data_IF_271297453687
#
_entry.id   IF_271297453687
#
_cell.length_a   1.000
_cell.length_b   1.000
_cell.length_c   1.000
_cell.angle_alpha   90.00
_cell.angle_beta   90.00
_cell.angle_gamma   90.00
#
_symmetry.space_group_name_H-M   'P 1'
#
loop_
_entity.id
_entity.type
_entity.pdbx_description
1 polymer ?
#
# COMPACT_ATOMS: atom_id res chain seq x y z
N UNK A 1 25.46 2.82 -13.61
CA UNK A 1 25.65 1.37 -12.79
C UNK A 1 25.28 2.02 -11.64
N UNK A 2 26.18 2.33 -10.51
CA UNK A 2 25.45 2.12 -8.53
C UNK A 2 23.60 2.89 -9.15
N UNK A 3 23.06 3.29 -9.37
CA UNK A 3 22.04 4.16 -9.38
C UNK A 3 20.84 3.03 -9.70
N UNK A 4 21.60 1.65 -10.57
CA UNK A 4 20.13 1.12 -10.97
C UNK A 4 20.67 -0.13 -9.82
N UNK A 5 21.73 -0.39 -9.63
CA UNK A 5 21.65 -1.33 -8.20
C UNK A 5 21.12 -0.77 -7.15
N UNK A 6 21.32 0.69 -6.88
CA UNK A 6 20.56 0.92 -5.41
C UNK A 6 18.93 1.30 -5.71
N UNK A 7 18.54 1.40 -6.80
CA UNK A 7 17.05 1.46 -7.20
C UNK A 7 16.38 -0.29 -6.96
N UNK A 8 17.23 -1.39 -7.64
CA UNK A 8 16.64 -2.53 -7.13
C UNK A 8 16.62 -2.96 -6.09
N UNK A 9 18.48 -2.55 -5.11
CA UNK A 9 17.90 -3.09 -3.83
C UNK A 9 17.49 -2.22 -2.91
N UNK A 10 16.92 -1.06 -2.96
CA UNK A 10 15.55 0.03 -2.19
C UNK A 10 14.29 -1.16 -2.77
N UNK A 11 14.11 -0.92 -4.11
CA UNK A 11 12.60 -2.13 -4.08
C UNK A 11 12.64 -3.62 -4.12
N UNK A 12 13.94 -4.22 -3.45
CA UNK A 12 13.84 -5.81 -3.26
C UNK A 12 13.72 -5.37 -1.66
N UNK A 13 14.04 -4.48 -0.98
CA UNK A 13 13.95 -4.21 0.52
C UNK A 13 12.55 -3.89 1.03
N UNK A 14 11.86 -3.21 0.62
CA UNK A 14 10.81 -2.55 0.30
C UNK A 14 9.53 -3.93 0.21
N UNK A 15 9.93 -4.57 -0.55
CA UNK A 15 9.48 -5.91 -1.04
C UNK A 15 9.10 -6.94 -0.13
N UNK A 16 10.40 -7.34 0.67
CA UNK A 16 10.80 -8.23 2.08
C UNK A 16 9.78 -7.35 3.32
N UNK A 17 9.93 -6.17 3.67
CA UNK A 17 9.17 -5.12 4.46
C UNK A 17 8.04 -5.40 4.25
N UNK A 18 7.32 -4.87 3.03
CA UNK A 18 6.03 -5.37 3.13
C UNK A 18 5.20 -6.92 3.55
N UNK A 19 6.38 -8.03 2.28
CA UNK A 19 5.66 -9.39 3.00
C UNK A 19 5.75 -9.36 4.02
N UNK A 20 7.10 -9.38 4.76
CA UNK A 20 6.89 -9.72 6.35
C UNK A 20 5.96 -9.14 7.39
N UNK A 21 5.69 -7.67 7.16
CA UNK A 21 5.03 -6.94 7.83
C UNK A 21 3.09 -7.26 7.85
N UNK A 22 2.69 -7.94 6.52
CA UNK A 22 1.55 -8.42 6.50
C UNK A 22 1.17 -9.74 6.60
N UNK A 23 2.31 -10.86 6.93
CA UNK A 23 2.23 -11.72 7.09
C UNK A 23 2.54 -12.07 8.77
N UNK A 24 3.23 -10.96 9.30
CA UNK A 24 3.37 -10.55 10.71
C UNK A 24 1.91 -10.57 11.37
N UNK A 25 0.91 -9.71 10.77
CA UNK A 25 0.18 -8.88 11.01
C UNK A 25 -1.19 -10.00 11.02
N UNK A 26 -1.25 -10.86 9.84
CA UNK A 26 -2.24 -12.47 9.70
C UNK A 26 -2.05 -13.39 10.70
N UNK A 27 -0.16 -13.02 10.99
CA UNK A 27 -0.12 -14.31 12.32
C UNK A 27 -0.57 -13.46 14.13
N UNK A 28 -0.30 -12.67 14.11
CA UNK A 28 -0.82 -11.84 15.19
C UNK A 28 -2.26 -11.51 15.96
N UNK A 29 -2.70 -11.16 14.53
CA UNK A 29 -4.32 -10.24 13.87
C UNK A 29 -4.40 -11.13 12.86
N UNK A 30 -5.40 -12.71 13.29
CA UNK A 30 -5.95 -13.10 11.52
C UNK A 30 -7.21 -12.09 11.24
N UNK A 31 -7.28 -11.91 10.02
CA UNK A 31 -8.30 -11.91 9.50
C UNK A 31 -8.29 -10.43 8.87
N UNK A 32 -7.55 -9.64 10.00
CA UNK A 32 -7.59 -8.45 9.94
C UNK A 32 -7.13 -7.55 8.51
N UNK A 33 -5.85 -8.43 7.66
CA UNK A 33 -5.42 -7.92 6.31
C UNK A 33 -6.12 -8.63 4.99
N UNK A 34 -7.36 -9.23 5.23
CA UNK A 34 -7.99 -9.81 4.49
C UNK A 34 -9.67 -9.97 4.88
N UNK A 35 -10.26 -9.88 5.69
CA UNK A 35 -11.91 -9.29 5.57
C UNK A 35 -12.18 -7.94 5.17
N UNK A 36 -13.44 -8.14 4.67
CA UNK A 36 -14.34 -6.70 4.00
C UNK A 36 -13.76 -5.55 4.12
N UNK A 37 -13.58 -5.25 5.89
CA UNK A 37 -12.77 -4.00 6.24
C UNK A 37 -11.00 -4.59 6.16
N UNK A 38 -10.45 -4.05 5.09
CA UNK A 38 -9.09 -4.48 5.29
C UNK A 38 -8.83 -3.63 6.18
N UNK A 39 -7.59 -3.47 7.11
CA UNK A 39 -7.01 -2.97 7.51
C UNK A 39 -5.14 -3.20 7.47
N UNK A 40 -4.67 -3.26 6.56
CA UNK A 40 -3.93 -3.65 6.27
C UNK A 40 -2.70 -2.95 6.49
N UNK A 41 -1.97 -3.39 7.70
CA UNK A 41 -0.83 -2.23 8.26
C UNK A 41 0.19 -2.18 7.41
N UNK A 42 0.65 -3.02 6.38
CA UNK A 42 1.88 -2.68 5.56
C UNK A 42 0.98 -1.52 4.16
N UNK A 43 0.25 -1.30 4.36
CA UNK A 43 -0.34 0.09 3.41
C UNK A 43 0.05 1.13 3.70
N UNK A 44 0.39 1.28 5.28
CA UNK A 44 1.44 2.62 5.35
C UNK A 44 2.45 2.96 4.82
N UNK A 45 3.05 1.43 4.71
CA UNK A 45 4.85 1.89 3.41
C UNK A 45 4.02 2.70 2.23
N UNK A 46 3.07 2.42 1.69
CA UNK A 46 2.82 3.38 0.41
C UNK A 46 3.39 4.92 0.83
N UNK A 47 3.57 5.18 1.85
CA UNK A 47 4.01 6.65 1.70
C UNK A 47 5.33 6.30 1.39
N UNK A 48 6.01 5.45 1.58
CA UNK A 48 7.60 5.66 0.48
C UNK A 48 7.23 6.13 -1.25
N UNK A 49 6.07 5.90 -1.41
CA UNK A 49 5.97 6.29 -2.57
C UNK A 49 6.10 7.87 -2.74
N UNK A 50 6.38 8.61 -1.92
CA UNK A 50 6.53 10.13 -2.32
C UNK A 50 7.78 10.54 -1.66
N UNK A 51 8.64 9.44 -1.45
CA UNK A 51 10.55 10.09 -1.71
C UNK A 51 11.05 9.02 -2.75
N UNK A 52 10.42 8.31 -2.69
CA UNK A 52 10.96 7.39 -4.40
C UNK A 52 10.22 6.78 -4.65
N UNK A 53 10.91 6.36 -6.17
CA UNK A 53 10.46 5.89 -7.16
C UNK A 53 10.27 4.10 -7.50
N UNK A 54 11.51 3.82 -6.39
CA UNK A 54 11.57 2.28 -5.94
C UNK A 54 10.31 1.66 -5.33
N UNK A 55 9.74 2.83 -4.59
CA UNK A 55 8.55 1.95 -3.91
C UNK A 55 7.57 1.89 -4.32
N UNK A 56 7.19 1.92 -5.88
CA UNK A 56 6.27 1.62 -6.66
C UNK A 56 6.74 0.14 -6.81
N UNK A 57 7.49 -0.38 -7.65
CA UNK A 57 7.50 -1.24 -7.71
C UNK A 57 8.04 -2.61 -6.58
N UNK A 58 8.56 -2.22 -5.19
CA UNK A 58 8.84 -3.09 -4.14
C UNK A 58 7.84 -2.92 -3.36
N UNK A 59 6.83 -2.20 -3.18
CA UNK A 59 5.28 -2.43 -3.03
C UNK A 59 4.07 -3.26 -3.74
N UNK A 60 4.67 -3.30 -5.04
CA UNK A 60 3.42 -4.09 -5.88
C UNK A 60 4.29 -5.44 -5.51
N UNK A 61 5.48 -5.52 -6.18
CA UNK A 61 6.11 -6.75 -5.69
C UNK A 61 5.63 -7.74 -4.27
N UNK A 62 6.29 -6.74 -3.21
CA UNK A 62 5.42 -6.98 -2.10
C UNK A 62 4.11 -7.28 -1.47
N UNK A 63 3.23 -7.20 -2.10
CA UNK A 63 2.01 -7.39 -2.19
C UNK A 63 1.49 -8.65 -2.74
N UNK A 64 2.23 -8.82 -3.86
CA UNK A 64 2.38 -9.83 -4.98
C UNK A 64 2.66 -11.05 -3.96
N UNK A 65 4.06 -11.16 -3.30
CA UNK A 65 4.62 -12.14 -2.80
C UNK A 65 3.18 -12.36 -1.61
N UNK A 66 3.21 -11.82 -1.13
CA UNK A 66 2.25 -11.63 0.10
C UNK A 66 1.01 -12.97 -0.07
N UNK A 67 0.76 -12.23 -1.15
CA UNK A 67 -0.97 -13.06 -1.98
C UNK A 67 -0.68 -14.35 -2.56
N UNK A 68 0.92 -14.60 -2.62
CA UNK A 68 0.66 -15.81 -3.43
C UNK A 68 1.60 -16.78 -2.34
N UNK A 69 1.80 -16.77 -1.36
CA UNK A 69 2.01 -17.06 0.20
C UNK A 69 1.42 -17.51 1.21
N UNK A 70 0.51 -16.84 0.83
CA UNK A 70 -1.05 -16.98 1.75
C UNK A 70 -1.69 -17.30 1.39
N UNK A 71 -1.88 -18.51 1.71
CA UNK A 71 -2.73 -19.69 1.54
C UNK A 71 -4.19 -19.56 1.70
N UNK A 72 -4.68 -18.53 2.25
CA UNK A 72 -6.55 -18.27 2.26
C UNK A 72 -6.70 -16.73 1.48
N UNK A 73 -5.37 -16.53 0.35
CA UNK A 73 -5.95 -15.25 -0.49
C UNK A 73 -6.50 -16.31 -1.37
N UNK A 74 -7.19 -15.30 -2.27
CA UNK A 74 -7.99 -15.84 -3.23
C UNK A 74 -7.20 -15.79 -4.32
N UNK A 75 -7.51 -16.67 -5.37
CA UNK A 75 -6.40 -16.51 -7.21
C UNK A 75 -6.93 -14.78 -7.63
N UNK A 76 -7.77 -14.18 -7.66
CA UNK A 76 -7.20 -13.10 -8.18
C UNK A 76 -7.08 -11.87 -7.16
N UNK A 77 -6.43 -11.81 -5.88
CA UNK A 77 -5.77 -11.07 -5.53
C UNK A 77 -4.59 -11.09 -5.52
N UNK A 78 -3.87 -11.82 -6.29
CA UNK A 78 -2.54 -12.24 -7.04
C UNK A 78 -2.57 -10.80 -7.91
N UNK A 79 -3.06 -10.77 -8.73
CA UNK A 79 -3.61 -10.04 -9.83
C UNK A 79 -4.05 -8.20 -9.53
N UNK A 80 -5.21 -8.52 -9.01
CA UNK A 80 -6.35 -7.16 -8.34
C UNK A 80 -5.40 -6.48 -7.52
N UNK A 81 -5.41 -7.13 -6.13
CA UNK A 81 -4.46 -6.63 -5.05
C UNK A 81 -3.11 -5.61 -5.68
N UNK A 82 -2.52 -7.01 -6.76
CA UNK A 82 -0.96 -6.32 -7.23
C UNK A 82 -1.23 -4.93 -7.75
N UNK A 83 -2.11 -4.44 -8.72
CA UNK A 83 -2.43 -3.74 -9.97
C UNK A 83 -3.01 -2.37 -9.13
N UNK A 84 -3.82 -2.96 -7.48
CA UNK A 84 -4.57 -2.07 -6.70
C UNK A 84 -3.18 -0.70 -5.80
N UNK A 85 -2.45 -2.10 -5.61
CA UNK A 85 -1.04 -1.45 -5.03
C UNK A 85 -0.25 -0.52 -5.79
N UNK A 86 -0.01 -1.52 -7.20
CA UNK A 86 0.66 -0.34 -7.84
C UNK A 86 -0.25 1.17 -8.54
N UNK A 87 -1.05 0.80 -8.64
CA UNK A 87 -2.35 2.21 -9.15
C UNK A 87 -1.97 2.63 -8.29
N UNK A 88 -1.91 2.43 -6.52
CA UNK A 88 -1.72 3.83 -5.65
C UNK A 88 -0.78 4.15 -5.61
N UNK A 89 0.19 3.73 -5.35
CA UNK A 89 1.95 3.82 -5.19
C UNK A 89 2.50 4.83 -6.34
N UNK A 90 1.85 4.66 -7.87
CA UNK A 90 2.52 5.68 -8.87
C UNK A 90 1.22 6.93 -8.85
N UNK A 91 0.13 6.51 -8.25
CA UNK A 91 -0.79 7.76 -7.73
C UNK A 91 -0.05 8.76 -6.66
N UNK A 92 0.32 8.50 -6.01
CA UNK A 92 0.87 8.71 -4.68
C UNK A 92 2.56 9.26 -5.59
N UNK A 93 2.98 9.01 -6.00
CA UNK A 93 3.92 9.20 -6.78
C UNK A 93 4.05 10.59 -7.78
N UNK A 94 2.80 10.59 -8.91
CA UNK A 94 2.59 11.32 -9.61
C UNK A 94 1.88 13.01 -8.74
N UNK A 95 1.08 12.15 -7.98
CA UNK A 95 0.58 13.53 -6.83
C UNK A 95 1.40 14.00 -5.85
N UNK A 96 2.54 13.40 -5.66
CA UNK A 96 3.15 13.92 -4.16
C UNK A 96 3.79 15.59 -4.44
N UNK A 97 3.75 16.29 -5.56
CA UNK A 97 3.84 17.93 -5.54
C UNK A 97 3.16 18.69 -5.33
N UNK A 98 1.65 18.01 -5.42
CA UNK A 98 0.43 18.46 -5.04
C UNK A 98 -0.30 18.64 -3.89
N UNK A 99 0.32 19.58 -2.91
CA UNK A 99 0.32 19.84 -1.25
C UNK A 99 -0.61 20.61 -0.94
N UNK A 100 -1.27 20.29 -0.07
CA UNK A 100 -2.37 21.44 0.78
C UNK A 100 -1.59 21.79 1.91
N UNK A 101 -1.30 22.79 2.17
CA UNK A 101 -0.50 23.61 3.63
C UNK A 101 0.79 22.56 4.02
N UNK A 102 1.20 22.03 2.64
CA UNK A 102 2.92 21.37 2.86
C UNK A 102 2.46 19.98 3.36
N UNK A 103 1.37 19.46 2.98
CA UNK A 103 0.46 18.08 3.35
C UNK A 103 0.07 17.61 1.68
N UNK A 104 0.50 16.08 1.29
CA UNK A 104 -0.07 16.18 -0.28
C UNK A 104 -1.27 15.00 0.25
N UNK A 105 -1.59 15.33 0.65
CA UNK A 105 -3.45 15.09 0.52
C UNK A 105 -4.29 13.93 -0.62
N UNK A 106 -3.76 14.94 -1.75
CA UNK A 106 -4.27 14.03 -2.78
C UNK A 106 -3.83 12.59 -3.13
N UNK A 107 -2.36 12.81 -2.45
CA UNK A 107 -1.68 11.37 -3.00
C UNK A 107 -1.94 10.80 -1.67
N UNK A 108 -2.06 11.17 -0.74
CA UNK A 108 -2.26 10.34 0.55
C UNK A 108 -3.72 9.33 0.61
N UNK A 109 -4.58 9.86 0.02
CA UNK A 109 -5.69 9.00 -0.32
C UNK A 109 -6.17 8.12 -1.42
N UNK A 110 -4.78 8.18 -2.29
CA UNK A 110 -4.65 7.24 -3.70
C UNK A 110 -4.88 5.90 -3.67
N UNK A 111 -4.08 5.40 -2.23
CA UNK A 111 -4.14 3.93 -1.94
C UNK A 111 -6.12 3.43 -1.69
N UNK A 112 -6.58 4.38 -0.54
CA UNK A 112 -8.08 4.20 -0.50
C UNK A 112 -8.93 3.75 -2.04
N UNK A 113 -8.63 5.45 -2.76
CA UNK A 113 -9.35 5.45 -3.70
C UNK A 113 -9.10 3.83 -4.99
N UNK A 114 -8.08 3.39 -5.26
CA UNK A 114 -7.44 2.30 -6.10
C UNK A 114 -7.73 0.99 -5.24
N UNK A 115 -7.82 0.96 -3.90
CA UNK A 115 -8.52 -0.15 -3.47
C UNK A 115 -10.04 -0.50 -3.58
N UNK A 116 -10.57 0.86 -2.93
CA UNK A 116 -12.00 0.83 -3.15
C UNK A 116 -12.48 0.19 -4.91
N UNK A 117 -11.99 0.60 -5.69
CA UNK A 117 -12.02 0.22 -6.85
C UNK A 117 -11.80 -1.40 -6.95
N UNK A 118 -10.68 -1.58 -7.03
CA UNK A 118 -10.17 -2.51 -7.42
C UNK A 118 -10.75 -3.47 -6.60
N UNK A 119 -10.28 -3.45 -5.45
CA UNK A 119 -10.30 -4.96 -4.45
C UNK A 119 -12.38 -4.53 -3.75
N UNK A 120 -13.01 -3.37 -4.22
CA UNK A 120 -14.09 -3.24 -3.78
C UNK A 120 -14.77 -4.17 -5.11
N UNK A 121 -14.55 -4.13 -6.23
CA UNK A 121 -15.47 -4.94 -7.38
C UNK A 121 -15.06 -6.29 -7.28
N UNK A 122 -13.40 -7.05 -6.86
CA UNK A 122 -12.92 -8.18 -6.60
C UNK A 122 -14.15 -8.83 -5.27
N UNK A 123 -14.33 -8.11 -4.32
CA UNK A 123 -15.21 -8.34 -3.36
C UNK A 123 -16.25 -8.78 -3.09
N UNK A 124 -17.18 -7.79 -4.68
CA UNK A 124 -18.16 -7.80 -5.11
C UNK A 124 -18.53 -9.65 -5.66
N UNK A 125 -17.64 -10.01 -6.62
CA UNK A 125 -17.60 -11.20 -7.31
C UNK A 125 -17.29 -12.07 -6.17
N UNK A 126 -16.67 -12.38 -5.45
CA UNK A 126 -16.79 -13.69 -4.55
C UNK A 126 -17.96 -13.68 -3.31
N UNK A 127 -17.81 -12.36 -2.97
CA UNK A 127 -18.40 -12.25 -1.23
C UNK A 127 -20.27 -12.06 -1.81
N UNK A 128 -20.64 -11.36 -2.78
CA UNK A 128 -21.53 -10.89 -2.98
C UNK A 128 -21.83 -9.44 -2.53
N UNK A 129 -22.92 -8.86 -2.63
CA UNK A 129 -23.40 -7.70 -1.39
C UNK A 129 -23.31 -6.42 -2.84
N UNK A 130 -23.70 -5.91 -2.19
CA UNK A 130 -23.15 -4.24 -3.65
C UNK A 130 -22.15 -3.79 -3.67
N UNK A 131 -21.09 -3.20 -4.92
CA UNK A 131 -20.01 -2.88 -4.84
C UNK A 131 -20.02 -1.67 -4.25
N UNK A 132 -20.81 -0.76 -3.87
CA UNK A 132 -20.86 0.52 -3.52
C UNK A 132 -20.59 0.24 -1.71
N UNK A 133 -21.25 -0.95 -1.17
CA UNK A 133 -20.59 -1.00 -0.09
C UNK A 133 -19.01 -1.87 0.20
N UNK A 134 -18.94 -2.99 -0.52
CA UNK A 134 -17.54 -2.67 -0.36
C UNK A 134 -16.62 -1.98 -0.34
N UNK A 135 -17.04 -0.91 -1.86
CA UNK A 135 -15.65 -0.23 -1.91
C UNK A 135 -15.69 0.78 -0.75
N UNK A 136 -17.07 1.28 0.26
CA UNK A 136 -17.02 1.58 1.16
C UNK A 136 -15.93 1.44 2.27
N UNK A 137 -16.32 -0.17 2.65
CA UNK A 137 -15.84 -0.69 3.65
C UNK A 137 -14.20 -1.23 3.40
N UNK A 138 -13.39 -1.00 1.83
CA UNK A 138 -12.57 -1.34 1.66
C UNK A 138 -11.46 0.51 2.06
N UNK A 139 -12.43 1.71 0.82
CA UNK A 139 -12.03 3.18 1.64
C UNK A 139 -11.41 3.26 3.09
N UNK A 140 -12.80 2.58 3.82
CA UNK A 140 -12.56 3.04 5.27
C UNK A 140 -11.13 2.73 6.10
N UNK A 141 -10.91 0.82 5.51
CA UNK A 141 -10.29 0.20 6.24
C UNK A 141 -8.66 1.16 5.72
N UNK A 142 -8.75 1.29 4.57
CA UNK A 142 -7.37 1.94 4.15
C UNK A 142 -7.47 3.50 4.42
N UNK A 143 -8.17 4.36 4.83
CA UNK A 143 -8.20 5.21 5.14
C UNK A 143 -7.34 5.38 6.60
N UNK A 144 -7.91 4.43 7.43
CA UNK A 144 -7.82 4.40 8.81
C UNK A 144 -6.04 4.39 8.87
N UNK A 145 -5.51 2.96 8.42
CA UNK A 145 -4.06 2.79 8.32
C UNK A 145 -3.23 3.95 8.03
N UNK A 146 -3.90 4.40 6.75
CA UNK A 146 -3.19 5.70 6.12
C UNK A 146 -3.29 7.23 6.96
N UNK A 147 -4.34 7.47 7.81
CA UNK A 147 -4.14 8.01 9.04
C UNK A 147 -3.40 8.13 9.86
N UNK A 148 -3.37 6.61 10.84
CA UNK A 148 -2.99 6.08 12.28
C UNK A 148 -1.80 6.07 11.90
N UNK A 149 -1.63 4.96 10.90
CA UNK A 149 -0.07 4.82 11.01
C UNK A 149 1.03 5.58 9.25
N UNK A 150 0.33 5.89 8.04
CA UNK A 150 0.65 6.32 7.01
C UNK A 150 1.36 7.67 7.48
N UNK A 151 0.57 8.57 7.68
CA UNK A 151 0.71 9.92 8.47
C UNK A 151 2.08 10.23 9.49
N UNK A 152 2.05 9.55 10.18
CA UNK A 152 3.04 9.61 11.35
C UNK A 152 4.08 9.12 10.54
N UNK A 153 4.29 7.80 9.53
CA UNK A 153 5.07 7.44 9.05
C UNK A 153 5.64 9.18 7.79
N UNK A 154 4.96 9.22 7.58
CA UNK A 154 5.67 9.99 6.58
C UNK A 154 6.29 11.03 6.96
N UNK A 155 5.43 11.86 7.76
CA UNK A 155 6.15 13.29 9.31
C UNK A 155 7.17 12.56 9.53
N UNK A 156 7.24 11.88 10.33
CA UNK A 156 8.92 10.87 10.39
C UNK A 156 9.87 11.16 9.91
N UNK A 157 9.33 10.47 8.45
CA UNK A 157 10.68 10.47 7.16
C UNK A 157 11.49 12.02 7.10
N UNK A 158 10.30 12.48 7.27
CA UNK A 158 10.48 14.22 5.96
C UNK A 158 11.11 15.18 7.82
N UNK A 159 10.44 14.79 8.72
CA UNK A 159 11.13 15.79 10.06
C UNK A 159 12.91 15.28 10.12
N UNK A 160 12.93 14.06 9.63
CA UNK A 160 14.07 13.06 10.10
C UNK A 160 15.30 13.36 9.32
N UNK A 161 14.49 13.72 7.31
CA UNK A 161 16.01 14.30 6.48
C UNK A 161 15.49 12.44 6.24
N UNK A 162 15.60 11.38 6.45
CA UNK A 162 15.67 10.26 6.11
C UNK A 162 15.32 10.06 4.60
N UNK A 163 14.78 10.65 4.29
CA UNK A 163 14.35 10.59 2.10
C UNK A 163 15.91 11.17 1.91
N UNK A 164 16.44 11.49 2.10
CA UNK A 164 17.68 12.43 2.02
C UNK A 164 18.90 11.13 2.37
N UNK A 165 19.39 10.68 3.38
CA UNK A 165 19.88 9.90 3.74
C UNK A 165 19.81 8.37 3.52
N UNK A 166 18.56 7.75 3.48
CA UNK A 166 18.22 6.24 2.92
C UNK A 166 17.76 5.99 1.72
N UNK A 167 16.61 7.38 0.77
CA UNK A 167 16.29 6.99 -0.23
C UNK A 167 16.75 7.50 -1.12
N UNK A 168 17.38 8.72 -1.06
CA UNK A 168 18.32 9.21 -2.26
C UNK A 168 19.05 8.62 -3.20
#
# INVERSE_FOLDING_TARGET
MRNRTRFITHAAVIAALYAVVTHLQNLLLPGTATWVIQCRISEALCVLAFFTPAAIPGLTIGCLLFNITFAAALPLDWVIGSLATLSATAGMWYARKITVKGYPLLGMIMPAIANAILVGLELTVYIGGGFAFNALYVALGELIVLLVLGTPLYCAIRVRHLDLKLLA
#
